data_IF_861562746849
#
_entry.id   IF_861562746849
#
_cell.length_a   1.000
_cell.length_b   1.000
_cell.length_c   1.000
_cell.angle_alpha   90.00
_cell.angle_beta   90.00
_cell.angle_gamma   90.00
#
_symmetry.space_group_name_H-M   'P 1'
#
loop_
_entity.id
_entity.type
_entity.pdbx_description
1 polymer ?
#
# COMPACT_ATOMS: atom_id res chain seq x y z
N UNK A 1 16.70 11.76 -28.30
CA UNK A 1 16.61 10.50 -27.76
C UNK A 1 15.20 9.84 -27.70
N UNK A 2 14.60 9.19 -28.52
CA UNK A 2 13.56 8.51 -28.30
C UNK A 2 12.81 7.66 -26.80
N UNK A 3 11.88 7.68 -26.37
CA UNK A 3 11.07 6.80 -25.52
C UNK A 3 11.85 5.09 -24.88
N UNK A 4 12.21 4.53 -26.41
CA UNK A 4 12.65 3.39 -26.13
C UNK A 4 14.06 3.58 -26.29
N UNK A 5 14.90 3.70 -26.82
CA UNK A 5 16.07 3.98 -26.68
C UNK A 5 16.52 4.77 -25.31
N UNK A 6 15.75 5.92 -24.33
CA UNK A 6 16.29 5.65 -23.06
C UNK A 6 15.65 4.49 -22.23
N UNK A 7 14.93 3.59 -22.75
CA UNK A 7 14.58 2.78 -21.72
C UNK A 7 15.46 1.78 -21.74
N UNK A 8 16.00 1.20 -22.87
CA UNK A 8 16.65 0.61 -23.34
C UNK A 8 18.38 0.81 -22.84
N UNK A 9 18.73 2.16 -22.50
CA UNK A 9 19.61 2.65 -22.14
C UNK A 9 19.81 2.38 -20.43
N UNK A 10 18.79 2.58 -19.87
CA UNK A 10 18.34 2.60 -18.71
C UNK A 10 18.16 1.43 -17.52
N UNK A 11 17.85 0.61 -18.34
CA UNK A 11 17.05 -0.68 -18.18
C UNK A 11 17.85 -1.62 -17.25
N UNK A 12 19.17 -1.66 -17.24
CA UNK A 12 19.76 -2.68 -16.59
C UNK A 12 20.49 -2.36 -15.46
N UNK A 13 20.29 -0.89 -15.62
CA UNK A 13 21.30 -0.38 -14.41
C UNK A 13 20.66 0.49 -13.27
N UNK A 14 18.94 0.91 -13.85
CA UNK A 14 18.14 1.60 -12.97
C UNK A 14 16.87 1.19 -12.39
N UNK A 15 16.63 0.27 -13.40
CA UNK A 15 14.88 -0.54 -13.39
C UNK A 15 15.27 -1.82 -12.77
N UNK A 16 16.36 -2.68 -13.46
CA UNK A 16 17.14 -4.30 -13.12
C UNK A 16 17.00 -4.05 -11.67
N UNK A 17 16.38 -5.11 -10.69
CA UNK A 17 16.26 -5.19 -9.02
C UNK A 17 18.12 -5.84 -8.61
N UNK A 18 18.67 -5.34 -8.53
CA UNK A 18 19.58 -5.88 -7.85
C UNK A 18 19.86 -7.12 -7.40
N UNK A 19 21.02 -8.06 -7.55
CA UNK A 19 20.92 -9.49 -7.15
C UNK A 19 21.15 -9.25 -5.13
N UNK A 20 21.60 -8.51 -4.87
CA UNK A 20 21.72 -7.95 -3.29
C UNK A 20 20.43 -8.41 -2.62
N UNK A 21 19.51 -8.32 -2.69
CA UNK A 21 18.08 -8.32 -2.30
C UNK A 21 17.87 -9.61 -1.85
N UNK A 22 18.34 -10.90 -2.66
CA UNK A 22 18.03 -12.15 -2.59
C UNK A 22 19.08 -12.68 -1.04
N UNK A 23 20.07 -12.24 -0.87
CA UNK A 23 21.21 -12.73 -0.26
C UNK A 23 20.32 -11.87 1.31
N UNK A 24 20.21 -10.75 1.27
CA UNK A 24 19.78 -10.26 2.39
C UNK A 24 18.33 -10.71 3.33
N UNK A 25 16.99 -11.39 2.48
CA UNK A 25 16.45 -12.04 2.84
C UNK A 25 16.34 -13.01 3.05
N UNK A 26 17.59 -14.16 2.99
CA UNK A 26 18.19 -15.41 3.48
C UNK A 26 18.45 -14.96 4.56
N UNK A 27 19.47 -13.98 4.74
CA UNK A 27 20.08 -13.67 5.99
C UNK A 27 18.92 -12.84 7.23
N UNK A 28 18.11 -12.28 6.66
CA UNK A 28 17.39 -11.57 7.62
C UNK A 28 16.43 -13.09 8.69
N UNK A 29 16.10 -14.09 7.73
CA UNK A 29 15.52 -15.19 8.55
C UNK A 29 16.25 -15.71 9.87
N UNK A 30 17.39 -15.55 9.76
CA UNK A 30 18.79 -15.52 10.63
C UNK A 30 18.79 -14.72 11.89
N UNK A 31 18.16 -13.62 12.05
CA UNK A 31 18.33 -12.74 12.39
C UNK A 31 17.38 -13.07 13.83
N UNK A 32 18.04 -12.75 14.96
CA UNK A 32 17.06 -12.31 16.34
C UNK A 32 15.96 -11.46 16.04
N UNK A 33 14.58 -11.58 16.81
CA UNK A 33 12.99 -10.68 16.56
C UNK A 33 13.47 -9.77 17.41
N UNK A 34 12.87 -8.42 16.65
CA UNK A 34 12.93 -6.85 17.29
C UNK A 34 11.74 -6.75 17.29
N UNK A 35 11.00 -5.97 18.63
CA UNK A 35 10.17 -5.52 19.33
C UNK A 35 9.82 -4.09 18.33
N UNK A 36 9.17 -3.01 17.88
CA UNK A 36 8.81 -2.25 18.03
C UNK A 36 7.26 -1.98 18.69
N UNK A 37 7.24 -0.87 19.45
CA UNK A 37 6.17 -0.36 20.20
C UNK A 37 5.51 1.32 19.77
N UNK A 38 4.43 1.35 19.74
CA UNK A 38 3.45 2.40 18.89
C UNK A 38 4.15 3.59 20.17
N UNK A 39 3.68 2.96 21.80
CA UNK A 39 3.70 4.02 22.71
C UNK A 39 5.40 4.48 22.77
N UNK A 40 6.64 3.92 22.77
CA UNK A 40 7.85 4.19 22.44
C UNK A 40 7.64 4.87 21.43
N UNK A 41 7.72 4.58 20.17
CA UNK A 41 8.05 5.86 18.65
C UNK A 41 7.55 6.85 18.48
N UNK A 42 6.02 6.95 19.22
CA UNK A 42 5.47 8.06 19.07
C UNK A 42 5.82 8.66 20.40
N UNK A 43 6.18 8.30 21.98
CA UNK A 43 6.76 9.24 22.88
C UNK A 43 5.40 9.55 23.51
N UNK A 44 4.15 8.95 23.41
CA UNK A 44 2.98 9.19 23.65
C UNK A 44 2.96 8.12 24.92
N UNK A 45 3.26 8.33 26.40
CA UNK A 45 2.30 7.84 27.44
C UNK A 45 0.76 8.23 27.29
N UNK A 46 0.18 7.06 27.81
CA UNK A 46 -1.03 7.09 27.88
C UNK A 46 -2.15 7.58 27.16
N UNK A 47 -1.97 7.12 25.70
CA UNK A 47 -3.38 7.50 24.43
C UNK A 47 -3.31 5.73 24.10
N UNK A 48 -4.68 5.40 24.44
CA UNK A 48 -4.84 4.54 23.48
C UNK A 48 -4.47 4.03 22.00
N UNK A 49 -4.07 3.23 21.52
CA UNK A 49 -3.89 2.84 19.83
C UNK A 49 -4.88 1.71 19.64
N UNK A 50 -5.82 2.73 19.01
CA UNK A 50 -6.63 2.24 18.69
C UNK A 50 -6.77 1.25 17.38
N UNK A 51 -5.75 1.49 16.29
CA UNK A 51 -5.77 0.65 15.12
C UNK A 51 -4.56 -0.59 15.42
N UNK A 52 -5.13 -1.63 15.75
CA UNK A 52 -4.56 -2.78 16.08
C UNK A 52 -3.07 -3.02 15.31
N UNK A 53 -2.83 -2.58 13.89
CA UNK A 53 -1.75 -2.93 13.67
C UNK A 53 -0.77 -1.91 13.82
N UNK A 54 -0.85 -0.80 14.05
CA UNK A 54 -0.12 0.50 14.50
C UNK A 54 -0.07 0.25 16.34
N UNK A 55 -0.15 -0.97 16.99
CA UNK A 55 0.22 -0.83 18.56
C UNK A 55 1.55 -1.41 18.71
N UNK A 56 1.91 -2.40 17.90
CA UNK A 56 3.63 -2.92 17.93
C UNK A 56 3.76 -3.56 16.86
N UNK A 57 4.81 -3.86 16.28
CA UNK A 57 5.39 -4.84 15.14
C UNK A 57 6.49 -5.80 16.11
N UNK A 58 5.78 -7.15 15.62
CA UNK A 58 7.18 -7.94 16.65
C UNK A 58 7.59 -8.57 14.81
N UNK A 59 9.19 -8.47 14.73
CA UNK A 59 9.69 -9.21 13.64
C UNK A 59 11.51 -9.61 13.56
N UNK A 60 11.57 -10.50 12.66
CA UNK A 60 13.21 -10.99 12.22
C UNK A 60 13.20 -9.73 11.14
N UNK A 61 12.43 -8.92 10.58
CA UNK A 61 13.51 -8.12 9.66
C UNK A 61 14.22 -7.23 10.70
N UNK A 62 15.16 -6.58 9.82
CA UNK A 62 16.19 -5.86 10.95
C UNK A 62 15.81 -4.40 11.06
N UNK A 63 14.42 -4.08 11.39
CA UNK A 63 14.02 -2.80 11.55
C UNK A 63 14.72 -2.21 12.94
N UNK A 64 14.88 -0.99 12.46
CA UNK A 64 15.56 -0.21 13.94
C UNK A 64 15.05 1.07 14.16
N UNK A 65 14.68 1.25 15.90
CA UNK A 65 13.80 1.93 16.19
C UNK A 65 14.15 3.37 15.83
N UNK A 66 12.91 4.26 16.15
CA UNK A 66 12.67 5.95 15.52
C UNK A 66 14.79 6.37 16.70
N UNK A 67 14.49 6.00 17.93
CA UNK A 67 15.54 6.89 18.48
C UNK A 67 16.95 6.45 18.26
N UNK A 68 17.20 5.39 17.56
CA UNK A 68 18.13 4.73 17.28
C UNK A 68 18.48 5.25 15.62
N UNK A 69 17.55 5.28 15.12
CA UNK A 69 17.61 6.00 13.30
C UNK A 69 18.31 7.57 13.85
N UNK A 70 17.22 8.01 14.61
CA UNK A 70 17.43 9.82 15.00
C UNK A 70 18.67 10.01 15.66
N UNK A 71 19.94 8.91 15.85
CA UNK A 71 21.26 9.18 16.46
C UNK A 71 21.89 9.91 15.33
N UNK A 72 22.63 11.29 15.75
CA UNK A 72 24.02 11.64 14.32
C UNK A 72 24.60 10.94 15.06
N UNK A 73 25.18 10.46 13.36
CA UNK A 73 26.56 9.23 13.28
C UNK A 73 27.93 10.10 14.06
N UNK A 74 27.66 11.84 13.73
CA UNK A 74 29.32 11.95 14.90
C UNK A 74 29.23 11.77 15.97
N UNK A 75 27.89 11.46 16.85
CA UNK A 75 27.97 11.26 18.13
C UNK A 75 28.41 9.69 18.39
N UNK A 76 28.44 8.71 17.12
CA UNK A 76 29.00 7.53 17.34
C UNK A 76 30.37 7.28 16.80
N UNK A 77 31.20 7.73 15.99
CA UNK A 77 31.97 7.66 15.11
C UNK A 77 32.03 6.41 14.37
N UNK A 78 33.36 6.08 13.52
CA UNK A 78 32.85 4.76 12.87
C UNK A 78 33.23 3.76 13.62
N UNK A 79 34.27 3.47 14.39
CA UNK A 79 33.81 2.24 15.38
C UNK A 79 32.52 1.96 15.80
N UNK A 80 31.86 2.61 16.78
CA UNK A 80 30.21 2.50 17.03
C UNK A 80 29.45 2.27 16.08
N UNK A 81 29.40 3.35 14.99
CA UNK A 81 28.75 2.57 13.77
C UNK A 81 28.56 1.15 13.03
N UNK A 82 29.58 0.91 12.98
CA UNK A 82 30.36 0.03 12.38
C UNK A 82 29.66 -1.71 13.20
N UNK A 83 30.37 -1.64 14.67
CA UNK A 83 29.84 -2.20 15.98
C UNK A 83 27.94 -2.37 15.83
N UNK A 84 27.54 -1.19 15.31
CA UNK A 84 25.82 -1.71 15.92
C UNK A 84 25.39 -1.92 13.96
N UNK A 85 25.93 -1.97 13.39
CA UNK A 85 25.72 -2.32 12.13
C UNK A 85 25.56 -3.74 11.90
N UNK A 86 26.95 -4.11 12.80
CA UNK A 86 27.74 -5.28 12.80
C UNK A 86 26.27 -6.74 13.99
N UNK A 87 26.19 -5.87 14.71
CA UNK A 87 25.15 -6.50 15.62
C UNK A 87 23.43 -6.36 15.13
N UNK A 88 23.11 -5.33 14.33
CA UNK A 88 21.57 -5.58 14.34
C UNK A 88 21.74 -6.46 13.20
N UNK A 89 22.63 -6.43 11.96
CA UNK A 89 22.48 -7.40 10.75
C UNK A 89 23.52 -9.09 10.94
N UNK A 90 23.88 -9.03 12.45
CA UNK A 90 24.31 -10.78 12.54
C UNK A 90 25.81 -10.47 11.34
N UNK A 91 26.61 -9.73 11.40
CA UNK A 91 27.66 -9.77 10.55
C UNK A 91 28.96 -9.27 11.50
N UNK A 92 30.46 -9.38 11.25
CA UNK A 92 31.34 -9.22 11.34
C UNK A 92 32.54 -8.62 11.14
N UNK A 93 32.10 -7.48 10.40
CA UNK A 93 32.72 -6.90 9.71
C UNK A 93 33.99 -5.68 10.15
N UNK A 94 35.41 -5.85 9.72
CA UNK A 94 35.86 -4.97 10.44
C UNK A 94 36.74 -3.22 9.67
N UNK A 95 37.02 -2.66 10.55
CA UNK A 95 37.53 -1.31 10.48
C UNK A 95 38.60 -1.25 9.33
N UNK A 96 39.37 -2.54 9.25
CA UNK A 96 40.49 -2.73 8.15
C UNK A 96 40.07 -3.42 6.89
N UNK A 97 39.05 -3.08 6.27
CA UNK A 97 37.97 -2.91 5.18
C UNK A 97 38.63 -1.46 4.69
N UNK A 98 39.75 -0.73 3.69
CA UNK A 98 39.66 0.58 3.63
C UNK A 98 38.29 1.26 2.87
N UNK A 99 37.77 0.21 2.52
CA UNK A 99 36.46 1.24 1.44
C UNK A 99 35.03 1.51 2.68
N UNK A 100 35.18 0.67 3.71
CA UNK A 100 34.50 1.03 4.24
C UNK A 100 34.42 1.34 5.38
N UNK A 101 35.56 1.72 5.83
CA UNK A 101 36.10 2.62 6.98
C UNK A 101 36.12 4.08 6.41
N UNK A 102 36.55 4.46 5.03
CA UNK A 102 36.49 5.48 4.45
C UNK A 102 34.98 5.83 3.97
N UNK A 103 33.97 4.83 3.68
CA UNK A 103 32.35 5.32 3.77
C UNK A 103 32.01 5.93 4.68
N UNK A 104 32.31 5.03 6.26
CA UNK A 104 31.91 5.69 6.87
C UNK A 104 32.21 6.77 7.83
N UNK A 105 33.41 7.33 7.48
CA UNK A 105 33.78 8.97 7.22
C UNK A 105 33.35 9.60 6.89
N UNK A 106 33.45 9.55 5.30
CA UNK A 106 32.62 9.94 4.51
C UNK A 106 31.08 10.39 4.84
N UNK A 107 30.21 9.21 5.44
CA UNK A 107 28.63 9.58 5.71
C UNK A 107 28.74 10.53 7.34
N UNK A 108 29.67 10.21 8.20
CA UNK A 108 29.71 11.55 9.16
C UNK A 108 30.58 12.88 8.59
N UNK A 109 30.99 13.01 7.87
CA UNK A 109 31.11 14.42 7.34
C UNK A 109 30.22 14.87 6.80
N UNK A 110 29.08 14.00 6.26
CA UNK A 110 28.26 14.89 5.30
C UNK A 110 26.88 14.91 6.35
N UNK A 111 27.21 14.98 7.64
CA UNK A 111 26.11 14.82 9.18
C UNK A 111 24.77 14.16 8.81
N UNK A 112 25.26 12.57 8.50
CA UNK A 112 24.17 11.53 8.53
C UNK A 112 23.66 11.22 9.85
N UNK A 113 22.56 10.77 10.15
CA UNK A 113 22.25 10.12 11.13
C UNK A 113 22.55 8.70 10.99
N UNK A 114 22.08 7.98 11.97
CA UNK A 114 22.31 6.52 11.71
C UNK A 114 21.18 5.51 10.63
N UNK A 115 19.88 6.19 10.50
CA UNK A 115 19.12 5.23 9.96
C UNK A 115 19.33 5.98 8.53
N UNK A 116 19.88 7.43 8.00
CA UNK A 116 19.79 7.57 6.59
C UNK A 116 21.08 6.93 6.33
N UNK A 117 22.41 6.81 7.30
CA UNK A 117 23.47 5.25 6.97
C UNK A 117 23.00 4.31 6.60
N UNK A 118 22.07 3.77 7.25
CA UNK A 118 21.82 2.46 7.77
C UNK A 118 20.77 2.37 6.26
N UNK A 119 19.40 2.80 5.98
CA UNK A 119 19.19 3.21 4.82
C UNK A 119 20.14 2.73 3.27
N UNK A 120 21.43 3.34 3.40
CA UNK A 120 22.17 3.37 2.38
C UNK A 120 22.95 2.03 2.34
N UNK A 121 23.37 1.27 3.43
CA UNK A 121 24.07 -0.18 3.43
C UNK A 121 23.36 -0.79 3.37
N UNK A 122 22.16 -1.10 4.30
CA UNK A 122 21.82 -2.54 4.22
C UNK A 122 21.20 -3.29 3.01
N UNK A 123 20.75 -2.96 1.81
CA UNK A 123 20.65 -3.52 1.03
C UNK A 123 21.86 -4.04 0.41
N UNK A 124 22.97 -3.44 0.38
CA UNK A 124 24.00 -4.02 0.16
C UNK A 124 24.98 -4.72 0.93
N UNK A 125 24.73 -4.73 2.48
CA UNK A 125 25.96 -5.19 3.48
C UNK A 125 26.10 -6.76 3.51
N UNK A 126 25.42 -7.43 2.63
CA UNK A 126 25.74 -8.80 2.76
C UNK A 126 26.51 -9.06 1.25
N UNK A 127 26.93 -8.36 0.04
CA UNK A 127 27.50 -8.25 -0.58
C UNK A 127 29.00 -7.65 -0.53
N UNK A 128 29.64 -8.16 -1.97
CA UNK A 128 31.43 -7.90 -1.61
C UNK A 128 31.37 -5.92 -1.79
N UNK A 129 31.48 -5.23 -0.44
CA UNK A 129 31.60 -3.96 -0.07
C UNK A 129 33.31 -3.54 -1.05
N UNK A 130 33.91 -4.63 -1.62
CA UNK A 130 34.85 -3.71 -2.25
C UNK A 130 34.39 -2.89 -2.79
N UNK A 131 35.28 -1.87 -2.96
CA UNK A 131 34.72 -0.20 -4.10
C UNK A 131 33.09 0.17 -3.86
N UNK A 132 32.89 0.06 -2.69
CA UNK A 132 31.09 0.47 -2.65
C UNK A 132 31.07 1.55 -2.95
N UNK A 133 32.07 2.71 -2.38
CA UNK A 133 32.13 3.74 -2.70
C UNK A 133 31.65 4.35 -3.98
N UNK A 134 32.46 3.81 -5.05
CA UNK A 134 32.65 3.69 -6.35
C UNK A 134 31.05 3.26 -6.98
N UNK A 135 30.66 1.87 -6.24
CA UNK A 135 29.06 1.45 -6.53
C UNK A 135 27.91 2.37 -6.30
N UNK A 136 27.85 3.16 -5.41
CA UNK A 136 26.96 3.98 -4.92
C UNK A 136 27.03 5.26 -5.88
N UNK A 137 28.51 5.72 -5.71
CA UNK A 137 28.35 6.74 -7.01
C UNK A 137 27.95 6.49 -8.06
N UNK A 138 28.45 5.52 -8.50
CA UNK A 138 27.85 5.29 -10.10
C UNK A 138 26.60 5.18 -10.18
N UNK A 139 25.47 4.44 -9.27
CA UNK A 139 24.07 4.69 -9.05
C UNK A 139 23.69 6.06 -9.20
N UNK A 140 24.19 6.64 -8.09
CA UNK A 140 24.00 7.96 -7.90
C UNK A 140 23.80 8.80 -9.29
N UNK A 141 25.48 8.80 -9.90
CA UNK A 141 25.07 9.11 -11.49
C UNK A 141 23.83 8.91 -12.78
N UNK A 142 23.62 7.21 -12.48
CA UNK A 142 22.92 6.43 -13.42
C UNK A 142 22.08 6.95 -13.46
N UNK A 143 21.42 7.43 -11.82
CA UNK A 143 19.52 8.24 -11.42
C UNK A 143 20.10 9.41 -12.08
N UNK A 144 20.77 10.58 -11.88
CA UNK A 144 21.14 11.69 -12.16
C UNK A 144 20.88 11.67 -13.82
N UNK A 145 21.68 11.19 -14.27
CA UNK A 145 21.71 10.82 -15.76
C UNK A 145 20.20 10.54 -16.81
N UNK A 146 19.76 9.26 -15.88
CA UNK A 146 17.82 8.63 -16.25
C UNK A 146 17.32 9.86 -16.24
N UNK A 147 17.57 10.73 -15.07
CA UNK A 147 16.15 11.71 -14.79
C UNK A 147 16.50 12.92 -15.86
N UNK A 148 17.70 13.21 -16.42
CA UNK A 148 18.20 14.33 -17.05
C UNK A 148 17.41 13.79 -18.34
N UNK A 149 18.06 12.86 -18.79
CA UNK A 149 17.92 12.56 -20.10
C UNK A 149 16.09 12.21 -20.39
N UNK A 150 15.34 11.98 -19.28
CA UNK A 150 13.82 11.68 -20.02
C UNK A 150 13.47 12.64 -20.38
N UNK A 151 13.35 13.95 -20.35
CA UNK A 151 13.41 15.23 -20.56
C UNK A 151 13.75 15.60 -21.44
N UNK A 152 13.02 15.66 -22.67
CA UNK A 152 13.52 15.78 -24.21
C UNK A 152 12.52 17.22 -24.62
N UNK A 153 12.96 18.33 -25.33
CA UNK A 153 12.18 19.43 -25.90
C UNK A 153 10.86 19.99 -24.93
N UNK A 154 10.91 19.71 -23.55
CA UNK A 154 9.84 19.96 -22.38
C UNK A 154 8.75 18.92 -22.33
N UNK A 155 9.30 17.99 -23.11
CA UNK A 155 8.42 16.47 -23.02
C UNK A 155 8.82 15.67 -22.36
N UNK A 156 8.37 14.86 -21.42
CA UNK A 156 8.82 13.26 -20.86
C UNK A 156 8.65 12.58 -21.66
N UNK A 157 9.57 11.80 -22.43
CA UNK A 157 9.80 10.31 -23.06
C UNK A 157 9.42 9.25 -22.57
N UNK A 158 9.31 9.08 -21.57
CA UNK A 158 9.01 7.52 -20.92
C UNK A 158 8.65 7.76 -19.54
N UNK A 159 7.37 7.22 -19.23
CA UNK A 159 6.42 7.31 -18.16
C UNK A 159 6.70 6.45 -17.06
N UNK A 160 7.86 5.25 -17.46
CA UNK A 160 7.59 4.20 -16.56
C UNK A 160 8.85 4.94 -15.63
N UNK A 161 9.05 6.28 -15.04
CA UNK A 161 10.18 6.89 -14.45
C UNK A 161 9.71 6.15 -13.07
N UNK A 162 10.95 5.92 -12.48
CA UNK A 162 11.10 5.53 -11.11
C UNK A 162 10.96 6.69 -9.98
N UNK A 163 10.48 6.39 -8.78
CA UNK A 163 10.08 7.52 -8.08
C UNK A 163 11.33 8.12 -7.35
N UNK A 164 11.91 9.16 -7.17
CA UNK A 164 13.04 9.89 -6.73
C UNK A 164 13.52 9.28 -5.21
N UNK A 165 12.47 9.09 -4.55
CA UNK A 165 12.72 8.49 -3.23
C UNK A 165 11.92 7.79 -3.14
N UNK A 166 11.82 7.00 -1.74
CA UNK A 166 10.77 6.53 -1.44
C UNK A 166 11.46 6.01 0.03
N UNK A 167 10.41 5.64 1.16
CA UNK A 167 10.19 5.59 2.97
C UNK A 167 10.94 4.17 2.91
N UNK A 168 12.16 3.98 2.82
CA UNK A 168 12.50 3.07 3.70
C UNK A 168 11.88 2.53 5.36
N UNK A 169 11.08 1.49 5.63
CA UNK A 169 10.94 1.63 6.51
C UNK A 169 11.48 0.71 7.81
N UNK A 170 12.24 -0.16 7.28
CA UNK A 170 13.39 -0.63 8.56
C UNK A 170 14.50 0.57 8.55
N UNK A 171 14.76 1.15 8.30
CA UNK A 171 15.56 2.65 8.76
C UNK A 171 14.95 3.91 9.22
N UNK A 172 13.61 3.44 8.89
CA UNK A 172 12.65 5.25 9.13
C UNK A 172 13.13 6.45 8.08
N UNK A 173 13.79 5.85 7.27
CA UNK A 173 13.65 7.24 6.40
C UNK A 173 13.61 6.78 4.79
N UNK A 174 13.61 8.94 4.65
CA UNK A 174 13.48 8.92 2.98
C UNK A 174 14.69 8.42 2.63
N UNK A 175 14.91 7.83 1.06
CA UNK A 175 16.21 7.47 0.86
C UNK A 175 16.02 7.52 -0.82
N UNK A 176 16.94 7.78 -1.68
CA UNK A 176 17.05 7.91 -3.08
C UNK A 176 16.78 6.60 -3.66
N UNK A 177 15.78 6.44 -4.93
CA UNK A 177 15.76 5.23 -5.34
C UNK A 177 16.79 4.60 -5.78
N UNK A 178 18.31 5.39 -6.32
CA UNK A 178 19.16 4.53 -6.46
C UNK A 178 20.43 4.10 -5.51
N UNK A 179 19.48 4.41 -3.96
CA UNK A 179 19.85 3.37 -2.85
C UNK A 179 18.49 2.08 -3.11
N UNK A 180 17.76 2.24 -2.53
CA UNK A 180 16.56 1.30 -2.59
C UNK A 180 16.53 0.11 -3.37
N UNK A 181 16.48 0.72 -4.69
CA UNK A 181 16.45 -0.31 -5.96
C UNK A 181 15.38 -1.13 -5.93
N UNK A 182 14.31 -0.85 -5.20
CA UNK A 182 12.89 -1.77 -4.64
C UNK A 182 11.84 -1.12 -4.84
N UNK A 183 10.65 -1.12 -5.24
CA UNK A 183 9.23 -1.22 -5.98
C UNK A 183 8.74 -0.90 -4.10
N UNK A 184 8.28 0.43 -4.34
CA UNK A 184 7.56 0.39 -2.67
C UNK A 184 5.90 0.49 -3.07
N UNK A 185 5.35 -0.15 -1.88
CA UNK A 185 4.30 0.16 -1.69
C UNK A 185 3.86 1.40 -1.98
N UNK A 186 2.62 1.83 -2.57
CA UNK A 186 2.23 3.22 -2.48
C UNK A 186 1.53 3.16 -1.41
N UNK A 187 1.11 4.62 -0.31
CA UNK A 187 0.52 4.87 0.41
C UNK A 187 -0.61 5.81 -0.54
N UNK A 188 -2.24 6.09 -0.30
CA UNK A 188 -3.35 6.45 -0.92
C UNK A 188 -3.91 7.24 0.70
N UNK A 189 -4.42 8.36 0.40
CA UNK A 189 -4.97 8.84 1.64
C UNK A 189 -5.76 10.09 0.93
N UNK A 190 -6.93 10.16 2.10
CA UNK A 190 -8.14 10.95 1.86
C UNK A 190 -7.21 12.78 2.28
N UNK A 191 -7.89 13.31 1.53
CA UNK A 191 -7.30 15.16 1.85
C UNK A 191 -8.01 15.43 3.52
N UNK A 192 -7.39 15.95 3.80
CA UNK A 192 -7.37 16.55 5.02
C UNK A 192 -8.23 18.33 5.21
N UNK A 193 -8.63 18.85 5.56
CA UNK A 193 -9.23 20.19 5.74
C UNK A 193 -7.36 20.91 6.43
N UNK A 194 -6.98 22.40 6.44
CA UNK A 194 -5.64 22.58 6.63
C UNK A 194 -5.90 23.01 7.88
N UNK A 195 -6.78 23.13 8.78
CA UNK A 195 -7.03 23.93 10.37
C UNK A 195 -7.02 22.38 11.20
N UNK A 196 -7.12 21.17 10.43
CA UNK A 196 -7.04 19.77 11.10
C UNK A 196 -5.30 18.87 10.91
N UNK A 197 -4.98 20.08 9.68
CA UNK A 197 -3.19 19.61 9.32
C UNK A 197 -2.40 20.01 10.19
N UNK A 198 -1.33 20.05 9.92
CA UNK A 198 -0.07 20.19 10.99
C UNK A 198 1.01 20.17 9.86
N UNK A 199 2.14 20.89 9.97
CA UNK A 199 3.32 21.00 9.31
C UNK A 199 4.19 20.44 9.97
N UNK A 200 4.75 19.04 9.97
CA UNK A 200 5.72 18.37 10.46
C UNK A 200 7.33 18.70 10.12
N UNK A 201 8.20 19.08 11.12
CA UNK A 201 9.55 18.77 10.72
C UNK A 201 10.23 17.42 11.05
N UNK A 202 9.89 16.88 10.46
CA UNK A 202 10.66 15.06 10.45
C UNK A 202 12.00 14.58 10.50
N UNK A 203 12.63 13.78 11.24
CA UNK A 203 13.37 13.42 10.58
C UNK A 203 13.63 12.55 9.35
N UNK A 204 12.20 11.92 9.83
CA UNK A 204 12.26 10.93 7.99
C UNK A 204 12.67 11.40 6.97
N UNK A 205 12.44 12.45 6.53
CA UNK A 205 12.83 13.11 5.22
C UNK A 205 13.99 13.67 5.52
N UNK A 206 14.76 13.51 6.16
CA UNK A 206 16.13 14.80 6.43
C UNK A 206 15.97 16.06 7.13
N UNK A 207 14.14 16.43 7.55
CA UNK A 207 14.30 17.62 8.00
C UNK A 207 14.64 18.33 6.46
N UNK A 208 14.61 18.38 5.20
CA UNK A 208 14.33 18.95 4.42
C UNK A 208 12.96 19.38 4.18
N UNK A 209 11.70 18.96 4.06
CA UNK A 209 10.55 19.55 4.10
C UNK A 209 9.79 19.55 5.26
N UNK A 210 8.67 20.14 5.53
CA UNK A 210 7.48 19.97 6.27
C UNK A 210 7.38 19.02 5.33
N UNK A 211 6.51 18.26 6.47
CA UNK A 211 5.66 17.21 5.99
C UNK A 211 3.86 17.61 7.14
N UNK A 212 2.53 17.74 5.76
CA UNK A 212 1.71 18.14 5.78
C UNK A 212 0.87 16.59 6.53
N UNK A 213 0.71 16.89 7.75
CA UNK A 213 -0.21 15.02 8.73
C UNK A 213 -1.39 15.73 9.46
N UNK A 214 -2.07 15.14 9.76
CA UNK A 214 -3.10 15.17 10.27
C UNK A 214 -2.74 15.27 11.24
N UNK A 215 -3.58 16.30 12.59
CA UNK A 215 -2.59 16.39 13.79
C UNK A 215 -3.11 15.64 15.14
N UNK A 216 -3.92 14.06 14.97
CA UNK A 216 -3.98 12.57 15.17
C UNK A 216 -3.19 11.89 14.70
N UNK A 217 -2.75 12.13 13.65
CA UNK A 217 -1.94 10.65 12.67
C UNK A 217 -0.38 11.20 13.29
N UNK A 218 0.39 10.07 13.30
CA UNK A 218 1.72 9.46 13.56
C UNK A 218 2.08 8.83 12.42
N UNK A 219 3.51 9.76 11.54
CA UNK A 219 4.24 8.88 10.71
C UNK A 219 4.67 7.56 11.30
N UNK A 220 5.19 7.83 12.70
CA UNK A 220 5.92 6.56 13.40
C UNK A 220 4.69 5.01 13.36
N UNK A 221 3.29 5.46 13.99
CA UNK A 221 1.87 4.88 13.62
C UNK A 221 2.02 4.28 12.33
N UNK A 222 1.99 5.03 11.50
CA UNK A 222 1.86 3.97 9.98
C UNK A 222 2.77 4.03 9.74
N UNK A 223 4.14 3.34 10.05
CA UNK A 223 5.05 2.78 10.07
C UNK A 223 4.90 1.76 10.43
N UNK A 224 4.64 1.68 11.65
CA UNK A 224 4.42 0.19 12.51
C UNK A 224 3.40 -0.50 11.78
N UNK A 225 2.50 0.41 11.57
CA UNK A 225 1.03 -0.96 10.87
C UNK A 225 1.66 -1.14 8.92
N UNK A 226 2.60 -0.57 8.33
CA UNK A 226 3.24 -0.96 7.42
C UNK A 226 4.16 -2.25 7.33
N UNK A 227 4.80 -2.25 8.31
CA UNK A 227 5.55 -2.81 8.52
C UNK A 227 5.08 -4.27 8.66
N UNK A 228 4.11 -4.65 9.73
CA UNK A 228 2.87 -5.51 9.83
C UNK A 228 2.33 -5.81 8.42
N UNK A 229 2.16 -5.29 7.88
CA UNK A 229 1.94 -5.79 6.61
C UNK A 229 2.86 -6.53 5.74
N UNK A 230 3.78 -6.28 6.32
CA UNK A 230 5.12 -7.02 5.48
C UNK A 230 5.67 -5.75 4.75
N UNK A 231 6.02 -4.92 4.33
CA UNK A 231 6.61 -3.74 3.49
C UNK A 231 7.81 -3.39 4.22
N UNK A 232 8.63 -3.47 3.08
CA UNK A 232 9.96 -2.71 3.03
C UNK A 232 10.29 -1.24 3.37
N UNK A 233 9.84 -1.18 2.02
CA UNK A 233 9.56 0.19 0.84
C UNK A 233 7.94 0.65 1.04
N UNK A 234 7.57 1.98 1.24
CA UNK A 234 6.38 2.61 1.09
C UNK A 234 6.84 4.18 0.44
N UNK A 235 5.83 4.58 -0.54
CA UNK A 235 5.89 5.89 -1.14
C UNK A 235 4.20 6.65 -0.57
N UNK A 236 4.92 7.59 0.07
CA UNK A 236 3.91 8.44 0.13
C UNK A 236 4.36 10.13 0.07
N UNK A 237 3.54 10.26 -0.62
CA UNK A 237 3.52 11.60 -1.96
C UNK A 237 4.49 12.80 -0.59
N UNK A 238 3.73 12.98 0.18
CA UNK A 238 4.21 14.29 1.41
C UNK A 238 5.53 14.43 1.94
N UNK A 239 6.02 12.54 1.93
CA UNK A 239 7.27 12.11 2.68
C UNK A 239 8.41 12.34 1.50
N UNK A 240 8.12 11.87 0.21
CA UNK A 240 8.89 11.20 -0.93
C UNK A 240 8.94 12.61 -1.94
N UNK A 241 8.23 13.51 -1.76
CA UNK A 241 8.11 14.72 -3.02
C UNK A 241 8.37 15.59 -2.26
N UNK A 242 9.34 16.53 -2.72
CA UNK A 242 9.86 17.85 -2.24
C UNK A 242 8.49 18.73 -1.67
N UNK A 243 8.11 19.32 -0.66
CA UNK A 243 6.95 20.23 -0.30
C UNK A 243 7.07 21.42 -0.55
N UNK A 244 6.29 22.06 -0.06
CA UNK A 244 6.99 23.65 0.09
C UNK A 244 6.99 23.83 1.33
N UNK A 245 8.00 24.90 1.67
CA UNK A 245 8.70 26.05 2.48
C UNK A 245 9.99 24.67 2.96
N UNK A 246 10.49 23.92 2.89
CA UNK A 246 11.66 23.23 2.78
C UNK A 246 13.32 24.27 2.54
N UNK A 247 13.89 23.38 3.02
CA UNK A 247 15.55 23.66 2.45
C UNK A 247 15.42 23.15 1.02
N UNK A 248 16.40 24.00 0.64
CA UNK A 248 16.41 23.81 -1.21
C UNK A 248 15.04 23.91 -2.06
N UNK A 249 14.16 24.76 -1.10
CA UNK A 249 13.13 24.94 -2.08
C UNK A 249 12.78 25.49 -3.72
N UNK A 250 14.34 25.97 -4.02
CA UNK A 250 15.07 26.31 -5.48
C UNK A 250 14.97 25.12 -6.50
N UNK A 251 14.95 24.01 -5.67
CA UNK A 251 15.16 22.66 -5.98
C UNK A 251 13.37 21.69 -6.90
N UNK A 252 12.45 22.54 -5.71
CA UNK A 252 11.27 21.85 -5.78
C UNK A 252 10.86 22.17 -7.36
N UNK A 253 10.35 22.99 -7.88
CA UNK A 253 10.15 23.15 -9.15
C UNK A 253 10.51 22.33 -10.59
N UNK A 254 12.17 22.03 -10.68
CA UNK A 254 12.77 21.46 -10.98
C UNK A 254 12.55 19.46 -10.94
N UNK A 255 12.50 19.64 -9.49
CA UNK A 255 12.21 17.98 -8.91
C UNK A 255 10.78 17.87 -9.63
N UNK A 256 9.95 18.74 -9.60
CA UNK A 256 8.33 18.35 -10.14
C UNK A 256 8.10 18.92 -11.49
N UNK A 257 9.06 18.87 -12.34
CA UNK A 257 8.48 19.01 -13.73
C UNK A 257 8.52 17.62 -14.29
N UNK A 258 9.66 16.55 -13.25
CA UNK A 258 9.66 15.38 -14.13
C UNK A 258 8.92 13.96 -13.05
N UNK A 259 8.87 14.63 -11.43
CA UNK A 259 8.40 13.48 -10.63
C UNK A 259 7.05 13.66 -10.37
N UNK A 260 5.73 14.69 -10.71
CA UNK A 260 4.82 15.01 -10.45
C UNK A 260 4.20 13.75 -11.26
N UNK A 261 4.19 14.66 -12.89
CA UNK A 261 3.20 13.64 -13.94
C UNK A 261 4.06 12.43 -14.24
N UNK A 262 4.98 11.32 -13.50
CA UNK A 262 5.29 10.31 -13.50
C UNK A 262 5.16 9.60 -12.20
N UNK A 263 3.91 9.97 -11.28
CA UNK A 263 3.72 9.92 -10.16
C UNK A 263 2.64 8.18 -10.19
N UNK A 264 1.76 8.21 -11.16
CA UNK A 264 1.16 7.20 -11.64
C UNK A 264 1.90 6.03 -11.61
N UNK A 265 3.02 5.92 -12.10
CA UNK A 265 3.84 4.53 -12.09
C UNK A 265 3.82 3.78 -11.07
N UNK A 266 3.69 4.73 -9.68
CA UNK A 266 4.15 4.15 -8.31
C UNK A 266 2.86 3.53 -7.98
N UNK A 267 1.98 4.38 -8.33
CA UNK A 267 0.13 3.45 -7.88
C UNK A 267 -0.30 2.42 -9.37
N UNK A 268 0.45 1.89 -10.09
CA UNK A 268 0.52 0.94 -10.99
C UNK A 268 0.13 -0.35 -10.34
N UNK A 269 -1.02 -0.65 -10.08
CA UNK A 269 -1.29 -1.81 -9.43
C UNK A 269 -0.61 -3.45 -9.82
N UNK A 270 -0.40 -3.19 -11.17
CA UNK A 270 0.09 -4.30 -11.41
C UNK A 270 1.75 -4.92 -11.01
N UNK A 271 2.00 -4.07 -10.71
CA UNK A 271 3.24 -3.80 -9.80
C UNK A 271 3.18 -4.09 -8.10
N UNK A 272 2.70 -3.30 -7.27
CA UNK A 272 2.35 -3.48 -5.98
C UNK A 272 0.81 -3.10 -5.76
N UNK A 273 0.52 -3.97 -4.45
CA UNK A 273 -0.91 -3.65 -3.92
C UNK A 273 -0.77 -1.90 -3.16
N UNK A 274 -1.41 -0.97 -3.31
CA UNK A 274 -2.20 -0.20 -2.87
C UNK A 274 -2.57 -0.06 -1.61
N UNK A 275 -2.08 0.79 -0.30
CA UNK A 275 -2.32 1.12 0.98
C UNK A 275 -3.37 1.95 0.98
N UNK A 276 -4.45 1.67 1.52
CA UNK A 276 -5.48 3.34 1.26
C UNK A 276 -5.95 3.50 2.54
N UNK A 277 -6.10 4.65 2.82
CA UNK A 277 -6.62 4.97 4.35
C UNK A 277 -7.71 6.57 3.53
N UNK A 278 -8.96 5.75 3.59
CA UNK A 278 -10.06 6.42 3.60
C UNK A 278 -10.44 7.45 4.42
N UNK A 279 -10.57 7.56 5.28
CA UNK A 279 -10.76 8.22 6.38
C UNK A 279 -9.16 9.69 7.05
N UNK A 280 -8.51 9.26 6.09
CA UNK A 280 -7.25 9.88 6.18
C UNK A 280 -6.48 9.59 7.03
N UNK A 281 -4.85 9.53 6.25
CA UNK A 281 -3.39 9.55 6.92
C UNK A 281 -3.51 8.57 8.40
N UNK A 282 -3.38 7.39 7.88
CA UNK A 282 -2.78 6.87 9.62
C UNK A 282 -3.89 6.87 10.13
N UNK A 283 -5.24 7.57 10.24
CA UNK A 283 -6.43 7.03 11.31
C UNK A 283 -7.39 5.64 10.79
N UNK A 284 -8.16 5.36 12.05
CA UNK A 284 -8.70 4.73 12.00
C UNK A 284 -9.76 4.78 11.00
N UNK A 285 -10.32 3.28 9.91
CA UNK A 285 -11.30 3.59 8.97
C UNK A 285 -13.04 3.68 10.06
N UNK A 286 -13.84 5.09 9.31
CA UNK A 286 -14.65 5.76 9.98
C UNK A 286 -15.12 6.08 8.92
N UNK A 287 -16.10 5.01 8.57
CA UNK A 287 -17.26 5.56 7.31
C UNK A 287 -17.78 6.67 7.53
N UNK A 288 -18.36 6.61 8.60
CA UNK A 288 -19.56 7.81 9.33
C UNK A 288 -19.05 9.11 9.05
N UNK A 289 -17.69 8.87 9.31
CA UNK A 289 -16.84 10.42 9.21
C UNK A 289 -16.16 10.79 7.70
N UNK A 290 -16.00 10.27 6.76
CA UNK A 290 -16.42 10.54 5.56
C UNK A 290 -17.20 11.31 4.88
N UNK A 291 -16.91 12.45 5.36
CA UNK A 291 -18.11 13.11 4.21
C UNK A 291 -17.61 12.90 2.66
N UNK A 292 -18.51 12.38 1.94
CA UNK A 292 -18.81 12.04 0.47
C UNK A 292 -18.50 13.09 -0.35
N UNK A 293 -19.52 14.10 0.26
CA UNK A 293 -19.79 14.84 -0.63
C UNK A 293 -18.60 16.32 -0.67
N UNK A 294 -17.77 16.23 0.53
CA UNK A 294 -16.61 16.81 0.79
C UNK A 294 -15.77 16.91 -1.16
N UNK A 295 -15.17 18.22 -1.64
CA UNK A 295 -14.20 17.98 -2.09
C UNK A 295 -12.74 17.54 -2.29
N UNK A 296 -12.58 17.11 -0.54
CA UNK A 296 -11.66 16.53 -0.16
C UNK A 296 -11.34 15.35 0.36
N UNK A 297 -13.04 14.72 -0.15
CA UNK A 297 -12.74 13.13 -0.13
C UNK A 297 -12.38 12.60 -0.49
N UNK A 298 -11.43 11.15 -0.37
CA UNK A 298 -11.05 10.51 -1.36
C UNK A 298 -11.29 10.39 -2.55
N UNK A 299 -12.78 9.98 -2.17
CA UNK A 299 -13.86 10.04 -3.35
C UNK A 299 -13.66 10.77 -4.67
N UNK A 300 -13.49 12.39 -4.50
CA UNK A 300 -13.55 13.32 -5.41
C UNK A 300 -12.11 13.88 -5.87
N UNK A 301 -10.83 13.59 -5.44
CA UNK A 301 -9.45 14.15 -5.80
C UNK A 301 -9.48 13.62 -6.52
N UNK A 302 -8.87 14.00 -8.25
CA UNK A 302 -8.58 14.07 -9.24
C UNK A 302 -7.13 12.93 -9.61
N UNK A 303 -6.26 12.91 -8.32
CA UNK A 303 -5.39 11.72 -8.72
C UNK A 303 -5.61 10.60 -7.64
N UNK A 304 -7.02 10.32 -7.18
CA UNK A 304 -7.25 9.00 -6.75
C UNK A 304 -7.86 8.38 -8.22
N UNK A 305 -8.33 8.78 -9.45
CA UNK A 305 -8.41 7.65 -10.52
C UNK A 305 -7.09 7.09 -11.23
N UNK A 306 -5.84 7.92 -10.19
CA UNK A 306 -4.70 7.25 -11.12
C UNK A 306 -3.95 5.60 -9.98
N UNK A 307 -4.74 5.96 -8.83
CA UNK A 307 -4.43 4.91 -8.05
C UNK A 307 -5.80 3.60 -7.77
N UNK A 308 -6.51 3.63 -9.06
CA UNK A 308 -7.67 2.73 -9.05
C UNK A 308 -7.29 1.59 -9.93
N UNK A 309 -6.54 1.90 -10.68
CA UNK A 309 -6.38 0.76 -12.09
C UNK A 309 -5.78 -0.63 -11.58
N UNK A 310 -7.38 -1.52 -11.40
CA UNK A 310 -7.71 -2.99 -12.38
C UNK A 310 -6.39 -3.51 -12.15
N UNK A 311 -5.85 -4.15 -11.22
CA UNK A 311 -5.52 -6.02 -11.09
C UNK A 311 -5.69 -6.41 -10.03
N UNK A 312 -5.90 -6.12 -8.53
CA UNK A 312 -5.38 -6.46 -7.23
C UNK A 312 -6.26 -5.78 -6.17
N UNK A 313 -7.07 -6.29 -5.16
CA UNK A 313 -7.34 -5.98 -3.97
C UNK A 313 -6.53 -4.67 -3.40
N UNK A 314 -6.77 -3.33 -3.36
CA UNK A 314 -6.08 -2.62 -1.95
C UNK A 314 -6.14 -3.12 -1.19
N UNK A 315 -4.79 -2.33 -0.36
CA UNK A 315 -5.18 -2.76 1.61
C UNK A 315 -5.53 -2.25 2.23
N UNK A 316 -6.62 -2.23 3.00
CA UNK A 316 -7.33 -1.65 3.91
C UNK A 316 -6.55 -0.90 4.79
N UNK A 317 -5.75 0.55 5.51
CA UNK A 317 -5.48 0.63 6.34
C UNK A 317 -6.59 1.69 7.58
N UNK A 318 -5.68 1.73 8.53
CA UNK A 318 -6.40 1.81 9.69
C UNK A 318 -7.32 1.07 10.46
N UNK A 319 -7.09 -0.40 10.70
CA UNK A 319 -8.08 -1.59 11.02
C UNK A 319 -8.22 -1.89 12.50
N UNK A 320 -9.43 -1.52 13.19
CA UNK A 320 -9.61 -1.41 14.60
C UNK A 320 -9.76 -3.37 14.88
N UNK A 321 -9.98 -4.21 14.34
CA UNK A 321 -10.34 -5.48 14.54
C UNK A 321 -11.66 -5.92 14.84
N UNK A 322 -12.50 -4.61 15.38
CA UNK A 322 -14.04 -5.04 15.04
C UNK A 322 -14.63 -4.68 13.89
N UNK A 323 -14.11 -4.05 13.10
CA UNK A 323 -14.57 -4.23 11.51
C UNK A 323 -13.50 -5.86 11.10
N UNK A 324 -14.28 -7.06 10.83
CA UNK A 324 -13.58 -7.98 10.75
C UNK A 324 -12.79 -7.64 9.25
N UNK A 325 -11.90 -8.58 9.23
CA UNK A 325 -10.80 -8.81 7.85
C UNK A 325 -11.42 -8.16 6.36
N UNK A 326 -11.70 -6.92 5.87
CA UNK A 326 -12.25 -6.50 4.80
C UNK A 326 -11.12 -6.85 3.61
N UNK A 327 -10.41 -7.15 3.59
CA UNK A 327 -9.26 -8.08 3.10
C UNK A 327 -9.72 -9.42 2.90
N UNK A 328 -11.05 -9.16 1.28
CA UNK A 328 -10.87 -10.66 0.79
C UNK A 328 -12.50 -10.78 1.21
N UNK A 329 -12.97 -11.73 -0.09
CA UNK A 329 -14.30 -12.23 0.28
C UNK A 329 -15.36 -10.93 -0.21
N UNK A 330 -16.12 -10.73 -1.42
CA UNK A 330 -17.58 -10.14 -1.62
C UNK A 330 -18.54 -10.43 -0.18
N UNK A 331 -18.56 -11.44 0.23
CA UNK A 331 -19.55 -11.90 1.40
C UNK A 331 -19.24 -11.29 2.57
N UNK A 332 -17.47 -11.39 2.99
CA UNK A 332 -17.19 -10.69 4.27
C UNK A 332 -17.49 -8.82 4.37
N UNK A 333 -16.92 -8.19 2.90
CA UNK A 333 -17.71 -6.73 3.07
C UNK A 333 -19.14 -7.13 2.74
N UNK A 334 -19.75 -7.72 2.32
CA UNK A 334 -21.51 -7.31 2.17
C UNK A 334 -21.83 -7.71 4.16
N UNK A 335 -21.11 -8.65 4.67
CA UNK A 335 -21.90 -8.89 6.13
C UNK A 335 -21.47 -7.89 6.78
N UNK A 336 -20.05 -6.91 6.60
CA UNK A 336 -19.40 -5.84 7.10
C UNK A 336 -20.50 -4.37 6.76
N UNK A 337 -21.14 -4.68 5.51
CA UNK A 337 -22.61 -3.37 5.16
C UNK A 337 -23.45 -3.58 5.97
N UNK A 338 -24.01 -5.13 6.49
CA UNK A 338 -25.18 -5.37 6.99
C UNK A 338 -25.58 -4.60 8.53
N UNK A 339 -24.14 -4.54 8.95
CA UNK A 339 -23.89 -3.70 10.55
C UNK A 339 -23.92 -2.36 10.33
N UNK A 340 -24.22 -1.88 9.27
CA UNK A 340 -23.77 0.05 9.07
C UNK A 340 -25.69 0.22 9.20
N UNK A 341 -25.60 1.67 9.47
CA UNK A 341 -26.69 2.15 9.48
C UNK A 341 -26.50 3.79 8.78
N UNK A 342 -27.57 4.23 8.14
CA UNK A 342 -27.55 5.09 6.85
C UNK A 342 -28.73 5.82 6.84
N UNK A 343 -28.41 7.36 6.18
CA UNK A 343 -29.99 8.27 6.59
C UNK A 343 -30.84 7.61 4.99
N UNK A 344 -30.61 7.55 4.05
CA UNK A 344 -31.11 7.03 2.96
C UNK A 344 -30.71 5.57 3.23
N UNK A 345 -31.83 4.40 2.76
CA UNK A 345 -31.15 2.89 2.66
C UNK A 345 -30.60 3.02 1.34
N UNK A 346 -30.38 3.60 0.18
CA UNK A 346 -29.82 3.71 -1.06
C UNK A 346 -27.70 3.67 -0.78
N UNK A 347 -28.07 5.10 0.01
CA UNK A 347 -26.85 5.34 0.39
C UNK A 347 -25.66 4.07 0.96
N UNK A 348 -26.20 2.69 1.60
CA UNK A 348 -25.29 1.32 1.63
C UNK A 348 -24.92 1.32 0.50
N UNK A 349 -26.21 1.02 -0.67
CA UNK A 349 -25.09 0.38 -1.80
C UNK A 349 -24.19 0.99 -2.25
N UNK A 350 -24.55 2.68 -2.22
CA UNK A 350 -23.52 3.57 -3.02
C UNK A 350 -22.24 3.34 -2.35
N UNK A 351 -22.45 3.06 -0.59
CA UNK A 351 -21.30 3.08 0.05
C UNK A 351 -20.08 1.60 -0.29
N UNK A 352 -21.20 0.55 -0.96
CA UNK A 352 -21.08 -0.71 -1.26
C UNK A 352 -19.93 -0.59 -2.32
N UNK A 353 -19.98 -0.17 -3.55
CA UNK A 353 -19.52 -0.10 -4.84
C UNK A 353 -17.54 0.21 -4.32
N UNK A 354 -17.29 0.95 -3.43
CA UNK A 354 -15.97 1.14 -2.95
C UNK A 354 -15.93 -0.28 -2.01
N UNK A 355 -16.78 -0.69 -1.62
CA UNK A 355 -16.46 -2.09 -1.04
C UNK A 355 -15.42 -3.23 -1.86
N UNK A 356 -16.79 -3.48 -3.17
CA UNK A 356 -16.60 -4.49 -3.85
C UNK A 356 -16.56 -3.61 -5.38
N UNK A 357 -15.40 -2.85 -5.58
CA UNK A 357 -14.30 -2.31 -6.58
C UNK A 357 -14.82 -2.89 -8.10
N UNK A 358 -15.73 -1.97 -8.48
CA UNK A 358 -16.17 -1.85 -9.65
C UNK A 358 -15.80 -1.45 -10.57
N UNK A 359 -15.60 -1.70 -12.02
CA UNK A 359 -14.87 -0.61 -13.18
C UNK A 359 -15.18 0.29 -13.37
N UNK A 360 -16.56 0.57 -12.57
CA UNK A 360 -17.37 1.63 -12.82
C UNK A 360 -18.04 1.98 -11.93
N UNK A 361 -18.72 3.25 -11.17
CA UNK A 361 -19.38 4.02 -10.14
C UNK A 361 -21.03 3.97 -10.83
N UNK A 362 -21.86 3.19 -10.39
CA UNK A 362 -23.28 3.58 -11.23
C UNK A 362 -23.78 4.34 -10.92
N UNK A 363 -25.07 5.19 -11.14
CA UNK A 363 -25.02 6.71 -10.74
C UNK A 363 -26.11 6.42 -9.73
N UNK A 364 -25.95 7.18 -8.63
CA UNK A 364 -26.85 7.80 -7.45
C UNK A 364 -28.14 8.24 -7.41
N UNK A 365 -29.08 7.81 -7.35
CA UNK A 365 -30.63 8.44 -7.43
C UNK A 365 -30.90 8.43 -5.56
N UNK A 366 -31.47 9.21 -5.16
CA UNK A 366 -31.74 9.42 -3.87
C UNK A 366 -33.06 8.79 -4.03
N UNK A 367 -34.54 8.84 -4.53
CA UNK A 367 -35.63 7.87 -4.97
C UNK A 367 -35.73 6.51 -5.70
N UNK A 368 -34.25 6.32 -6.28
CA UNK A 368 -34.30 4.76 -6.79
C UNK A 368 -34.51 3.94 -6.05
N UNK A 369 -34.97 2.69 -6.39
CA UNK A 369 -35.17 1.35 -5.44
C UNK A 369 -33.73 0.85 -5.22
N UNK A 370 -34.03 0.24 -4.04
CA UNK A 370 -32.86 -0.55 -3.22
C UNK A 370 -32.18 -1.50 -4.46
N UNK A 371 -32.85 -2.34 -4.84
CA UNK A 371 -32.70 -3.05 -5.30
C UNK A 371 -32.46 -2.85 -6.82
N UNK A 372 -32.85 -1.97 -7.50
CA UNK A 372 -32.51 -1.27 -8.65
C UNK A 372 -30.89 -1.35 -8.46
N UNK A 373 -30.72 -0.13 -7.53
CA UNK A 373 -29.32 0.31 -7.50
C UNK A 373 -28.66 -0.76 -7.08
N UNK A 374 -29.19 -1.57 -6.52
CA UNK A 374 -28.05 -3.17 -5.85
C UNK A 374 -27.69 -3.79 -7.42
N UNK A 375 -28.95 -3.85 -8.23
CA UNK A 375 -28.39 -4.16 -9.69
C UNK A 375 -27.31 -3.86 -10.54
N UNK A 376 -27.49 -2.32 -10.76
CA UNK A 376 -26.85 -1.77 -11.25
C UNK A 376 -25.72 -1.84 -11.05
N UNK A 377 -24.77 -1.98 -9.24
CA UNK A 377 -23.88 -2.21 -8.74
C UNK A 377 -23.27 -3.60 -8.91
N UNK A 378 -24.02 -4.64 -9.02
CA UNK A 378 -23.81 -5.76 -9.69
C UNK A 378 -23.25 -6.01 -11.14
N UNK A 379 -24.06 -5.23 -11.70
CA UNK A 379 -23.51 -5.08 -13.32
C UNK A 379 -22.73 -4.52 -13.54
N UNK A 380 -21.66 -3.35 -12.81
CA UNK A 380 -20.43 -3.33 -12.76
C UNK A 380 -19.08 -3.48 -12.48
N UNK A 381 -19.70 -4.41 -10.85
CA UNK A 381 -19.12 -5.38 -10.22
C UNK A 381 -17.83 -5.69 -10.82
N UNK A 382 -16.56 -6.28 -10.47
CA UNK A 382 -15.73 -7.52 -11.05
C UNK A 382 -16.39 -8.58 -11.39
N UNK A 383 -15.82 -9.21 -12.58
CA UNK A 383 -16.69 -10.48 -13.05
C UNK A 383 -16.27 -11.62 -11.84
N UNK A 384 -15.32 -11.46 -11.62
CA UNK A 384 -14.90 -12.36 -10.18
C UNK A 384 -15.24 -12.69 -9.07
N UNK A 385 -15.39 -11.23 -9.01
CA UNK A 385 -16.45 -11.14 -7.93
C UNK A 385 -18.24 -11.39 -7.50
N UNK A 386 -18.20 -11.54 -8.52
CA UNK A 386 -19.89 -12.10 -9.20
C UNK A 386 -19.50 -13.28 -8.99
N UNK A 387 -18.12 -14.01 -9.64
CA UNK A 387 -18.54 -15.06 -9.58
C UNK A 387 -18.43 -15.95 -8.27
N UNK A 388 -17.48 -14.96 -6.99
CA UNK A 388 -17.91 -15.16 -5.64
C UNK A 388 -18.80 -15.44 -4.86
N UNK A 389 -20.37 -14.24 -5.30
CA UNK A 389 -21.70 -14.15 -5.19
C UNK A 389 -21.96 -15.71 -5.80
N UNK A 390 -22.07 -16.07 -6.82
CA UNK A 390 -22.65 -17.32 -7.69
C UNK A 390 -22.23 -18.45 -6.67
N UNK A 391 -20.97 -18.61 -6.13
CA UNK A 391 -20.31 -19.97 -5.42
C UNK A 391 -20.41 -20.13 -4.16
N UNK A 392 -20.45 -18.57 -3.37
CA UNK A 392 -20.70 -18.45 -2.22
C UNK A 392 -22.24 -18.01 -1.31
N UNK A 393 -23.15 -17.86 -2.04
CA UNK A 393 -24.70 -17.79 -1.50
C UNK A 393 -25.30 -19.15 -2.02
N UNK A 394 -25.83 -19.49 -0.94
CA UNK A 394 -26.26 -21.23 -0.74
C UNK A 394 -27.37 -21.00 -1.37
N UNK A 395 -28.59 -19.65 -1.27
CA UNK A 395 -29.95 -19.92 -1.63
C UNK A 395 -29.86 -19.41 -3.28
N UNK A 396 -31.25 -19.38 -3.72
CA UNK A 396 -31.72 -18.52 -5.31
C UNK A 396 -32.12 -17.25 -4.57
N UNK A 397 -31.08 -16.12 -5.51
CA UNK A 397 -32.01 -14.67 -5.27
C UNK A 397 -33.66 -14.61 -5.32
N UNK A 398 -33.74 -13.64 -4.79
CA UNK A 398 -35.45 -13.38 -4.72
C UNK A 398 -35.87 -11.99 -6.13
N UNK A 399 -34.69 -11.67 -6.72
CA UNK A 399 -34.55 -10.93 -7.27
C UNK A 399 -34.93 -10.94 -8.77
N UNK A 400 -34.66 -9.57 -9.97
CA UNK A 400 -34.93 -10.37 -11.37
C UNK A 400 -33.56 -11.54 -11.55
N UNK A 401 -32.78 -11.66 -10.98
CA UNK A 401 -31.43 -12.78 -11.07
C UNK A 401 -31.22 -13.33 -10.38
N UNK A 402 -31.75 -14.71 -10.59
CA UNK A 402 -31.55 -15.73 -9.36
C UNK A 402 -30.46 -16.57 -8.95
N UNK A 403 -29.19 -15.99 -9.95
CA UNK A 403 -27.85 -17.06 -9.45
C UNK A 403 -27.15 -15.99 -8.29
N UNK A 404 -27.53 -14.82 -7.93
CA UNK A 404 -27.31 -13.70 -7.00
C UNK A 404 -28.05 -13.44 -6.03
N UNK A 405 -27.63 -13.19 -4.71
CA UNK A 405 -28.73 -12.82 -3.96
C UNK A 405 -29.28 -11.26 -4.23
N UNK A 406 -30.68 -10.76 -4.01
CA UNK A 406 -31.23 -9.58 -3.58
C UNK A 406 -30.37 -8.77 -2.50
N UNK A 407 -30.36 -7.79 -2.60
CA UNK A 407 -30.02 -6.59 -1.70
C UNK A 407 -30.84 -6.75 -0.62
N UNK A 408 -32.24 -7.20 -0.27
CA UNK A 408 -33.18 -7.88 1.26
C UNK A 408 -32.29 -9.05 1.48
N UNK A 409 -31.56 -9.81 0.87
CA UNK A 409 -31.63 -11.09 0.66
C UNK A 409 -29.78 -10.75 1.95
N UNK A 410 -28.84 -9.91 1.11
CA UNK A 410 -28.20 -9.48 1.71
C UNK A 410 -28.24 -8.75 2.94
N UNK A 411 -28.85 -7.86 2.94
CA UNK A 411 -28.75 -7.14 4.28
C UNK A 411 -29.77 -7.96 5.47
N UNK A 412 -30.81 -9.19 5.02
CA UNK A 412 -31.19 -10.10 6.03
C UNK A 412 -30.98 -11.45 6.61
N UNK A 413 -30.69 -11.67 5.62
CA UNK A 413 -29.43 -13.42 5.74
C UNK A 413 -28.38 -13.61 6.36
N UNK A 414 -28.39 -14.71 7.00
CA UNK A 414 -26.60 -15.00 7.38
C UNK A 414 -25.76 -14.95 6.36
N UNK A 415 -25.14 -14.27 6.08
CA UNK A 415 -24.25 -14.50 4.88
C UNK A 415 -22.76 -15.67 5.28
N UNK A 416 -22.70 -17.11 4.71
CA UNK A 416 -21.42 -17.53 4.81
C UNK A 416 -19.87 -16.79 4.85
N UNK A 417 -19.45 -16.91 5.87
CA UNK A 417 -18.20 -16.70 5.94
C UNK A 417 -17.15 -17.70 5.75
N UNK A 418 -16.66 -17.17 4.43
CA UNK A 418 -15.54 -18.05 3.68
C UNK A 418 -14.32 -17.36 4.34
N UNK A 419 -13.46 -18.41 4.62
CA UNK A 419 -11.72 -18.11 4.55
C UNK A 419 -10.66 -17.98 3.88
N UNK A 420 -11.44 -18.57 2.17
CA UNK A 420 -10.27 -18.28 1.32
C UNK A 420 -10.66 -17.64 0.10
N UNK A 421 -9.86 -16.94 -0.53
CA UNK A 421 -10.10 -16.04 -1.49
C UNK A 421 -9.48 -16.73 -2.62
N UNK A 422 -10.04 -17.79 -2.73
CA UNK A 422 -9.90 -18.54 -4.13
C UNK A 422 -10.53 -17.70 -5.60
N UNK A 423 -9.48 -17.96 -6.47
CA UNK A 423 -10.15 -17.74 -8.00
C UNK A 423 -11.37 -18.49 -8.66
N UNK A 424 -12.72 -17.86 -8.44
CA UNK A 424 -13.51 -19.16 -8.72
C UNK A 424 -13.72 -19.07 -10.21
N UNK A 425 -13.36 -18.43 -11.28
CA UNK A 425 -13.45 -18.22 -12.54
C UNK A 425 -13.88 -16.54 -12.41
N UNK A 426 -15.04 -16.30 -13.47
CA UNK A 426 -15.68 -15.05 -13.82
C UNK A 426 -16.84 -15.17 -14.70
N UNK A 427 -17.94 -14.66 -14.22
CA UNK A 427 -19.35 -14.40 -14.50
C UNK A 427 -19.17 -13.64 -15.68
N UNK A 428 -19.77 -13.53 -16.50
CA UNK A 428 -19.91 -12.74 -17.90
C UNK A 428 -21.23 -12.44 -18.45
N UNK A 429 -21.39 -10.85 -19.17
CA UNK A 429 -22.91 -10.40 -19.35
C UNK A 429 -23.51 -10.14 -21.10
N UNK A 430 -23.76 -11.08 -21.81
CA UNK A 430 -23.87 -10.51 -22.92
C UNK A 430 -24.83 -9.02 -23.16
N UNK A 431 -24.00 -7.98 -24.09
CA UNK A 431 -24.69 -6.82 -23.92
C UNK A 431 -26.29 -6.88 -24.99
N UNK A 432 -25.98 -7.98 -25.73
CA UNK A 432 -27.05 -7.88 -26.94
C UNK A 432 -28.28 -8.74 -26.16
N UNK A 433 -27.90 -9.81 -25.36
CA UNK A 433 -29.55 -10.26 -24.54
C UNK A 433 -29.50 -10.38 -22.93
N UNK A 434 -28.24 -9.39 -22.61
CA UNK A 434 -28.68 -8.99 -21.22
C UNK A 434 -28.13 -10.65 -19.84
N UNK A 435 -28.19 -11.46 -20.86
CA UNK A 435 -27.66 -13.22 -20.16
C UNK A 435 -26.40 -13.12 -19.46
N UNK A 436 -26.40 -13.53 -18.06
CA UNK A 436 -24.67 -13.44 -17.14
C UNK A 436 -24.95 -15.00 -17.54
N UNK A 437 -23.60 -15.20 -17.79
CA UNK A 437 -22.91 -16.52 -17.94
C UNK A 437 -21.98 -17.23 -17.27
N UNK A 438 -21.10 -18.18 -17.34
CA UNK A 438 -20.61 -19.04 -16.45
C UNK A 438 -19.74 -19.58 -16.96
N UNK A 439 -18.42 -20.15 -17.61
CA UNK A 439 -17.84 -20.91 -18.10
C UNK A 439 -16.98 -21.70 -16.85
N UNK A 440 -17.08 -22.89 -16.86
CA UNK A 440 -16.70 -23.86 -16.31
C UNK A 440 -17.10 -25.47 -16.21
N UNK A 441 -16.70 -26.01 -15.20
CA UNK A 441 -16.60 -27.87 -15.39
C UNK A 441 -18.78 -27.73 -15.24
N UNK A 442 -19.44 -28.21 -15.90
CA UNK A 442 -20.52 -28.86 -15.59
C UNK A 442 -20.84 -30.47 -14.86
N UNK A 443 -21.66 -30.46 -13.84
CA UNK A 443 -21.40 -31.89 -13.79
C UNK A 443 -22.87 -32.98 -14.49
N UNK A 444 -22.51 -33.08 -15.47
CA UNK A 444 -23.47 -33.18 -16.43
C UNK A 444 -25.09 -34.48 -15.66
N UNK A 445 -23.97 -35.28 -14.68
CA UNK A 445 -25.21 -36.32 -14.43
C UNK A 445 -24.51 -36.72 -12.78
N UNK A 446 -24.74 -36.99 -11.58
CA UNK A 446 -24.67 -37.69 -10.01
C UNK A 446 -25.61 -37.84 -9.75
N UNK A 447 -25.21 -39.19 -8.69
CA UNK A 447 -26.37 -39.86 -8.24
C UNK A 447 -25.91 -39.02 -6.45
N UNK A 448 -26.65 -38.20 -6.34
CA UNK A 448 -26.91 -38.03 -4.56
C UNK A 448 -27.62 -39.07 -3.87
N UNK A 449 -26.87 -39.56 -3.03
CA UNK A 449 -27.26 -40.43 -1.79
C UNK A 449 -27.52 -39.72 -0.57
N UNK A 450 -28.90 -39.83 0.37
CA UNK A 450 -29.01 -39.63 1.68
C UNK A 450 -29.42 -38.06 1.83
N UNK A 451 -29.94 -37.73 0.76
CA UNK A 451 -30.75 -36.18 0.80
C UNK A 451 -32.56 -36.33 0.80
N UNK A 452 -33.34 -37.60 0.21
CA UNK A 452 -34.24 -37.63 -0.18
C UNK A 452 -34.62 -37.45 1.60
N UNK A 453 -35.91 -36.79 1.55
CA UNK A 453 -36.52 -36.24 2.18
C UNK A 453 -38.24 -37.85 2.31
N UNK A 454 -38.19 -38.12 3.35
CA UNK A 454 -39.30 -39.46 2.81
C UNK A 454 -40.44 -38.91 2.76
N UNK A 455 -40.89 -39.31 1.64
CA UNK A 455 -42.60 -38.75 0.77
C UNK A 455 -43.48 -39.44 1.99
N UNK A 456 -44.01 -37.73 2.09
CA UNK A 456 -45.71 -38.40 3.47
C UNK A 456 -46.37 -38.93 2.45
N UNK A 457 -47.04 -39.75 2.97
CA UNK A 457 -48.34 -40.95 2.76
C UNK A 457 -47.80 -42.20 1.65
N UNK A 458 -47.67 -43.18 2.14
CA UNK A 458 -48.33 -44.06 3.35
C UNK A 458 -47.75 -45.18 3.33
N UNK A 459 -48.11 -46.15 4.58
CA UNK A 459 -47.55 -47.66 4.53
C UNK A 459 -48.88 -48.39 4.55
N UNK A 460 -49.06 -49.54 4.48
CA UNK A 460 -48.11 -50.58 4.40
C UNK A 460 -48.12 -50.70 2.93
#
# INVERSE_FOLDING_TARGET
MNGYEWFIRYFHDTFKPLDWSKQADIKYKSLPKVTLSGFTETGRENTPILVLKQQSYTGRKPVIPSSLANTPCINLGAARLLEKLNTILGTSYSLENPSLSTLLKTYIAKDYNFGTLYGHLCPIWYDDLTGIKDKLHTCETKDFEMRRDVLVNNRIINSWLRPRRVWDLYSNRVVPWWVARQLPHPISHAWMDEHNRMDVLTPINGREWPVPIPKDASLDLIRIEMLNLGVEYAWLDVLCLRQVGGRREDLRMEEWKIDVPTIGYVYDQSVRRVVCYFSGMGRLLNLKACNFESDRSWFRCAWTLQEILSRYDPIIGGETGDDGDLGGNVVKKLSAMQKRVSTNPVDRIAGSTYLLLTDSIPAYYEAQAEEDAWMALVAVMMTWLQAQLLFWYPEPGSGSKVWRPSWTQVMNEALPLHDETQWLGEVDRTEETDADYFRGLCIDSAHVRGLAEPSPEGRP
#
